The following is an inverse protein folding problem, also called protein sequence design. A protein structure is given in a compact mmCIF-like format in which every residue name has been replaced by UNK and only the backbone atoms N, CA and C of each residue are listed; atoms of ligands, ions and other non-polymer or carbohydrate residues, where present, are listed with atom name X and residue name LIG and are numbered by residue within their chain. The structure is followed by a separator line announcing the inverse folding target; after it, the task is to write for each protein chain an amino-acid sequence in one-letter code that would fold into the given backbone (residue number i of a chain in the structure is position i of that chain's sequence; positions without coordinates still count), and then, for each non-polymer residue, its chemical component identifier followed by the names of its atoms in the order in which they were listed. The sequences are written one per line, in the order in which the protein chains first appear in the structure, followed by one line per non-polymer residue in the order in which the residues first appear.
data_IF_012870449056
#
_entry.id   IF_012870449056
#
_cell.length_a   1.000
_cell.length_b   1.000
_cell.length_c   1.000
_cell.angle_alpha   90.00
_cell.angle_beta   90.00
_cell.angle_gamma   90.00
#
_symmetry.space_group_name_H-M   'P 1'
#
loop_
_entity.id
_entity.type
_entity.pdbx_description
1 polymer ?
#
# COMPACT_ATOMS: atom_id res chain seq x y z
N UNK A 1 -15.99 9.22 -11.38
CA UNK A 1 -17.02 7.89 -10.84
C UNK A 1 -17.64 7.94 -10.23
N UNK A 2 -17.33 8.25 -8.75
CA UNK A 2 -17.93 8.68 -7.21
C UNK A 2 -18.99 9.34 -7.17
N UNK A 3 -18.83 10.85 -7.75
CA UNK A 3 -19.90 11.46 -7.77
C UNK A 3 -21.25 11.13 -8.84
N UNK A 4 -20.73 10.70 -9.88
CA UNK A 4 -21.66 10.01 -10.94
C UNK A 4 -23.26 9.21 -10.23
N UNK A 5 -21.76 8.38 -9.28
CA UNK A 5 -22.46 6.88 -8.56
C UNK A 5 -22.87 7.32 -7.04
N UNK A 6 -23.48 8.79 -6.69
CA UNK A 6 -23.84 9.74 -5.60
C UNK A 6 -23.10 8.92 -4.49
N UNK A 7 -21.91 8.25 -4.82
CA UNK A 7 -20.99 7.82 -3.50
C UNK A 7 -19.96 9.23 -3.05
N UNK A 8 -20.02 8.52 -1.50
CA UNK A 8 -18.66 9.55 -0.78
C UNK A 8 -17.92 8.73 -0.41
N UNK A 9 -16.83 9.22 -0.10
CA UNK A 9 -15.25 7.95 0.53
C UNK A 9 -15.56 7.34 0.96
N UNK A 10 -15.72 5.92 1.10
CA UNK A 10 -15.67 5.10 2.43
C UNK A 10 -15.00 5.18 3.32
N UNK A 11 -15.29 4.77 4.48
CA UNK A 11 -13.69 5.52 5.91
C UNK A 11 -13.70 4.12 6.71
N UNK A 12 -15.01 2.97 6.37
CA UNK A 12 -15.00 1.43 6.57
C UNK A 12 -14.62 0.84 5.54
N UNK A 13 -14.09 -0.81 5.80
CA UNK A 13 -13.97 -1.34 4.58
C UNK A 13 -15.02 -1.59 3.89
N UNK A 14 -16.20 -2.31 4.90
CA UNK A 14 -17.47 -3.01 4.41
C UNK A 14 -17.91 -1.34 3.59
N UNK A 15 -17.70 -0.11 3.89
CA UNK A 15 -18.59 1.05 3.00
C UNK A 15 -17.59 1.25 1.85
N UNK A 16 -16.26 0.58 1.75
CA UNK A 16 -15.12 0.68 0.74
C UNK A 16 -15.73 -0.27 -0.34
N UNK A 17 -15.88 -1.93 -0.01
CA UNK A 17 -16.53 -2.77 -0.56
C UNK A 17 -17.83 -2.33 -1.12
N UNK A 18 -18.45 -1.65 -0.45
CA UNK A 18 -19.91 -1.77 -0.81
C UNK A 18 -20.05 -0.82 -2.21
N UNK A 19 -19.30 0.52 -2.17
CA UNK A 19 -18.70 1.74 -3.09
C UNK A 19 -18.57 1.19 -4.02
N UNK A 20 -17.16 0.26 -3.94
CA UNK A 20 -16.13 -0.69 -5.31
C UNK A 20 -17.38 -1.58 -6.10
N UNK A 21 -18.29 -1.72 -5.47
CA UNK A 21 -19.21 -2.83 -6.08
C UNK A 21 -20.02 -2.34 -6.99
N UNK A 22 -20.33 -1.19 -6.13
CA UNK A 22 -21.71 -0.37 -6.50
C UNK A 22 -21.39 0.50 -7.73
N UNK A 23 -19.58 0.65 -7.80
CA UNK A 23 -19.13 1.69 -9.37
C UNK A 23 -18.22 1.23 -10.08
N UNK A 24 -18.71 -0.89 -10.11
CA UNK A 24 -17.84 -1.08 -10.93
C UNK A 24 -18.95 -1.80 -11.95
N UNK A 25 -18.66 -1.66 -13.14
CA UNK A 25 -19.68 -1.32 -14.58
C UNK A 25 -18.75 -2.65 -15.57
N UNK A 26 -19.81 -3.63 -15.64
CA UNK A 26 -19.39 -4.21 -16.40
C UNK A 26 -20.19 -4.28 -18.28
N UNK A 27 -19.35 -5.22 -18.97
CA UNK A 27 -20.00 -5.25 -20.29
C UNK A 27 -20.96 -6.41 -20.38
N UNK A 28 -21.86 -6.59 -21.51
CA UNK A 28 -22.69 -7.83 -21.52
C UNK A 28 -22.02 -9.43 -21.66
N UNK A 29 -20.70 -9.44 -21.94
CA UNK A 29 -19.82 -10.24 -21.33
C UNK A 29 -19.15 -10.66 -20.05
N UNK A 30 -19.92 -9.88 -19.31
CA UNK A 30 -18.67 -9.49 -17.64
C UNK A 30 -17.57 -9.16 -17.68
N UNK A 31 -17.09 -8.49 -18.33
CA UNK A 31 -15.61 -8.00 -18.64
C UNK A 31 -15.92 -6.55 -17.77
N UNK A 32 -15.28 -6.20 -17.07
CA UNK A 32 -14.89 -4.53 -16.53
C UNK A 32 -14.52 -4.26 -17.24
N UNK A 33 -15.86 -2.41 -17.02
CA UNK A 33 -15.01 -1.48 -18.01
C UNK A 33 -14.41 -0.59 -17.28
N UNK A 34 -15.23 -0.30 -15.91
CA UNK A 34 -14.82 0.47 -15.01
C UNK A 34 -14.41 -0.28 -13.86
N UNK A 35 -13.31 -0.10 -13.23
CA UNK A 35 -13.36 -1.19 -12.06
C UNK A 35 -13.20 -0.34 -10.63
N UNK A 36 -14.08 -0.59 -9.83
CA UNK A 36 -14.28 0.01 -8.78
C UNK A 36 -12.95 0.33 -7.90
N UNK A 37 -12.44 -0.89 -7.48
CA UNK A 37 -11.31 -1.20 -6.68
C UNK A 37 -10.02 -1.78 -7.49
N UNK A 38 -9.08 -1.78 -7.17
CA UNK A 38 -7.35 -2.28 -8.02
C UNK A 38 -7.30 -3.31 -6.46
N UNK A 39 -7.55 -4.62 -6.27
CA UNK A 39 -7.14 -5.26 -5.51
C UNK A 39 -7.82 -6.94 -5.72
N UNK A 40 -6.88 -7.43 -5.02
CA UNK A 40 -7.00 -8.77 -5.07
C UNK A 40 -6.14 -9.58 -6.00
N UNK A 41 -5.40 -8.80 -6.99
CA UNK A 41 -4.33 -9.68 -7.35
C UNK A 41 -2.59 -9.10 -7.27
N UNK A 42 -1.97 -9.97 -7.66
CA UNK A 42 -0.28 -9.50 -7.92
C UNK A 42 0.12 -8.98 -8.91
N UNK A 43 -0.23 -9.28 -10.18
CA UNK A 43 0.30 -9.38 -11.84
C UNK A 43 0.40 -7.93 -12.07
N UNK A 44 -1.15 -7.30 -11.76
CA UNK A 44 -1.85 -6.05 -12.60
C UNK A 44 -2.14 -4.75 -11.20
N UNK A 45 -1.84 -5.62 -10.24
CA UNK A 45 -2.09 -4.29 -8.64
C UNK A 45 -0.65 -3.95 -8.17
N UNK A 46 -0.79 -2.58 -8.35
CA UNK A 46 0.48 -1.93 -8.01
C UNK A 46 0.42 -1.67 -6.15
N UNK A 47 1.17 -1.76 -5.64
CA UNK A 47 1.39 -1.28 -3.93
C UNK A 47 0.27 -2.48 -3.22
N UNK A 48 0.21 -3.71 -4.34
CA UNK A 48 -0.70 -4.93 -3.60
C UNK A 48 0.57 -5.63 -2.14
N UNK A 49 1.89 -5.20 -2.09
CA UNK A 49 2.54 -5.34 -0.71
C UNK A 49 1.79 -4.38 0.51
N UNK A 50 2.11 -3.37 0.16
CA UNK A 50 1.34 -2.45 1.10
C UNK A 50 -0.18 -2.84 1.80
N UNK A 51 -0.78 -2.68 0.47
CA UNK A 51 -2.51 -3.14 0.91
C UNK A 51 -2.64 -3.98 1.65
N UNK A 52 -1.92 -5.69 1.22
CA UNK A 52 -1.96 -6.74 2.11
C UNK A 52 -1.17 -6.22 3.67
N UNK A 53 -0.05 -5.81 3.73
CA UNK A 53 0.32 -5.51 5.08
C UNK A 53 -0.42 -4.27 5.94
N UNK A 54 -1.43 -3.47 5.05
CA UNK A 54 -2.22 -2.51 5.52
C UNK A 54 -3.36 -3.28 6.28
N UNK A 55 -4.02 -4.27 6.01
CA UNK A 55 -5.16 -5.27 5.68
C UNK A 55 -4.57 -6.19 7.16
N UNK A 56 -3.50 -6.58 7.22
CA UNK A 56 -2.78 -7.72 8.29
C UNK A 56 -2.68 -6.80 9.54
N UNK A 57 -2.37 -5.88 9.84
CA UNK A 57 -1.94 -4.66 10.28
C UNK A 57 -3.15 -3.97 11.47
N UNK A 58 -4.22 -3.91 10.26
CA UNK A 58 -5.74 -3.51 11.05
C UNK A 58 -6.52 -4.67 11.74
N UNK A 59 -5.87 -5.83 11.25
CA UNK A 59 -6.59 -6.85 12.40
C UNK A 59 -5.81 -6.70 13.92
N UNK A 60 -6.94 -6.89 14.52
CA UNK A 60 -6.65 -7.21 16.17
C UNK A 60 -5.15 -8.36 16.42
N UNK A 61 -5.39 -9.43 15.76
CA UNK A 61 -4.59 -10.32 15.93
C UNK A 61 -3.66 -10.42 14.76
N UNK A 62 -3.70 -9.77 13.82
CA UNK A 62 -2.90 -9.44 12.72
C UNK A 62 -1.30 -9.93 12.57
N UNK A 63 -0.94 -11.17 12.21
CA UNK A 63 0.55 -10.68 12.60
C UNK A 63 1.63 -11.03 10.99
N UNK A 64 2.43 -10.72 10.43
CA UNK A 64 3.05 -10.31 9.20
C UNK A 64 3.72 -11.58 9.20
N UNK A 65 4.75 -11.54 11.06
CA UNK A 65 5.73 -13.05 10.97
C UNK A 65 5.28 -14.49 11.11
N UNK A 66 3.46 -14.38 11.85
CA UNK A 66 3.26 -15.44 11.57
C UNK A 66 1.74 -15.16 11.32
N UNK A 67 1.52 -15.49 10.07
CA UNK A 67 0.40 -14.76 9.02
C UNK A 67 -0.15 -16.50 9.11
N UNK A 68 -0.11 -17.32 9.45
CA UNK A 68 -0.84 -18.63 9.44
C UNK A 68 -2.06 -18.83 10.75
N UNK A 69 -2.31 -18.23 10.83
CA UNK A 69 -3.58 -17.36 11.85
C UNK A 69 -5.26 -17.21 10.98
N UNK A 70 -6.52 -17.23 11.94
CA UNK A 70 -7.40 -16.57 11.52
C UNK A 70 -7.22 -15.41 10.78
N UNK A 71 -6.83 -14.29 11.58
CA UNK A 71 -7.03 -13.45 11.12
C UNK A 71 -6.23 -12.74 9.68
N UNK A 72 -4.83 -13.55 8.99
CA UNK A 72 -4.55 -13.62 8.16
C UNK A 72 -4.96 -13.98 7.51
N UNK A 73 -5.55 -15.96 7.46
CA UNK A 73 -6.50 -16.40 6.69
C UNK A 73 -7.87 -14.94 6.02
N UNK A 74 -8.06 -14.99 6.63
CA UNK A 74 -9.08 -13.72 6.53
C UNK A 74 -8.79 -12.62 5.91
N UNK A 75 -7.39 -12.27 5.70
CA UNK A 75 -7.01 -11.52 5.22
C UNK A 75 -6.77 -11.54 3.63
N UNK A 76 -6.37 -12.87 3.22
CA UNK A 76 -5.78 -13.31 2.05
C UNK A 76 -7.08 -13.71 1.64
N UNK A 77 -8.22 -13.87 2.15
CA UNK A 77 -9.66 -14.23 1.89
C UNK A 77 -10.06 -12.86 1.08
N UNK A 78 -10.27 -11.66 2.03
CA UNK A 78 -10.87 -10.68 1.73
C UNK A 78 -9.75 -9.79 0.40
N UNK A 79 -8.55 -9.97 0.47
CA UNK A 79 -7.95 -9.23 -0.47
C UNK A 79 -8.17 -10.09 -1.78
N UNK A 80 -7.98 -11.15 -1.87
CA UNK A 80 -8.02 -12.27 -3.12
C UNK A 80 -9.59 -12.03 -3.91
N UNK A 81 -10.94 -12.05 -2.66
CA UNK A 81 -12.29 -11.59 -3.02
C UNK A 81 -13.20 -10.94 -4.02
N UNK A 82 -11.88 -9.96 -4.28
CA UNK A 82 -11.86 -8.72 -5.10
C UNK A 82 -11.58 -9.18 -6.42
N UNK A 83 -11.08 -10.67 -7.29
CA UNK A 83 -10.87 -11.44 -8.39
C UNK A 83 -12.12 -12.40 -8.21
N UNK A 84 -11.85 -13.30 -6.70
CA UNK A 84 -12.44 -14.55 -6.88
C UNK A 84 -13.72 -14.67 -6.50
N UNK A 85 -14.38 -13.69 -5.46
CA UNK A 85 -15.52 -13.94 -5.44
C UNK A 85 -16.55 -12.92 -6.42
N UNK A 86 -17.92 -13.60 -7.40
CA UNK A 86 -18.33 -13.25 -8.19
C UNK A 86 -19.21 -11.89 -7.63
N UNK A 87 -19.33 -12.37 -6.31
CA UNK A 87 -20.43 -10.80 -5.67
C UNK A 87 -19.33 -10.03 -5.27
N UNK A 88 -18.33 -9.72 -4.74
CA UNK A 88 -17.75 -9.03 -4.47
C UNK A 88 -16.15 -8.82 -5.66
N UNK A 89 -16.60 -9.53 -7.09
CA UNK A 89 -15.95 -8.97 -8.00
C UNK A 89 -15.28 -7.66 -8.49
N UNK A 90 -14.18 -7.05 -8.09
CA UNK A 90 -14.10 -5.40 -8.74
C UNK A 90 -13.10 -5.53 -9.65
N UNK A 91 -12.07 -6.32 -9.51
CA UNK A 91 -11.04 -6.65 -10.29
C UNK A 91 -10.75 -7.69 -11.26
N UNK A 92 -10.08 -7.52 -12.72
CA UNK A 92 -9.49 -8.84 -13.02
C UNK A 92 -7.86 -8.64 -13.09
N UNK A 93 -7.27 -10.01 -13.29
CA UNK A 93 -6.19 -10.13 -13.99
C UNK A 93 -5.62 -9.88 -14.97
N UNK A 94 -6.84 -9.57 -16.08
CA UNK A 94 -7.07 -8.73 -17.14
C UNK A 94 -6.92 -7.63 -17.66
N UNK A 95 -6.90 -6.91 -16.84
CA UNK A 95 -7.17 -5.10 -16.56
C UNK A 95 -5.59 -5.06 -17.13
N UNK A 96 -5.23 -4.11 -17.99
CA UNK A 96 -4.16 -2.77 -17.62
C UNK A 96 -4.09 -2.93 -16.20
N UNK A 97 -2.66 -2.58 -15.71
CA UNK A 97 -1.99 -2.57 -14.53
C UNK A 97 -2.91 -1.31 -13.76
N UNK A 98 -3.06 -1.16 -12.49
CA UNK A 98 -3.67 -0.55 -11.57
C UNK A 98 -3.55 1.38 -11.80
N UNK A 99 -2.13 1.48 -11.65
CA UNK A 99 -1.70 2.65 -12.87
C UNK A 99 -2.13 3.44 -14.10
N UNK A 100 -2.19 2.20 -14.60
CA UNK A 100 -3.22 3.09 -16.25
C UNK A 100 -4.69 3.01 -16.21
N UNK A 101 -5.33 1.87 -15.39
CA UNK A 101 -6.52 2.06 -15.15
C UNK A 101 -7.09 3.04 -14.74
N UNK A 102 -6.16 4.04 -12.94
CA UNK A 102 -6.75 5.17 -13.08
C UNK A 102 -5.98 6.58 -13.87
N UNK A 103 -4.95 6.16 -14.32
CA UNK A 103 -4.55 7.28 -15.23
C UNK A 103 -5.18 7.57 -16.18
N UNK A 104 -6.14 6.19 -16.84
CA UNK A 104 -7.13 6.51 -17.92
C UNK A 104 -8.19 7.03 -17.32
N UNK A 105 -8.72 7.11 -16.03
CA UNK A 105 -10.03 7.24 -15.59
C UNK A 105 -10.89 6.28 -15.40
N UNK A 106 -11.08 5.01 -15.44
CA UNK A 106 -11.61 3.75 -15.48
C UNK A 106 -11.06 2.92 -14.42
N UNK A 107 -10.83 3.90 -13.01
CA UNK A 107 -10.51 3.27 -11.36
C UNK A 107 -11.12 4.20 -10.74
N UNK A 108 -11.74 3.97 -9.70
CA UNK A 108 -12.81 4.28 -8.81
C UNK A 108 -12.04 4.65 -7.71
N UNK A 109 -11.52 3.57 -7.18
CA UNK A 109 -10.44 3.69 -5.85
C UNK A 109 -8.70 2.82 -6.22
N UNK A 110 -7.83 3.57 -6.08
CA UNK A 110 -6.31 3.46 -6.45
C UNK A 110 -5.86 3.41 -4.94
N UNK A 111 -5.09 2.75 -4.46
CA UNK A 111 -4.43 2.69 -3.30
C UNK A 111 -2.42 3.45 -3.83
N UNK A 112 -1.99 3.97 -3.13
CA UNK A 112 -1.02 4.78 -3.89
C UNK A 112 -0.52 5.29 -2.81
N UNK A 113 1.17 5.56 -2.77
CA UNK A 113 2.01 6.41 -2.11
C UNK A 113 2.05 7.75 -2.51
N UNK A 114 2.17 8.58 -1.35
CA UNK A 114 1.79 10.22 -1.74
C UNK A 114 2.76 10.37 -2.77
N UNK A 115 4.51 9.77 -3.59
CA UNK A 115 5.03 9.98 -4.66
C UNK A 115 3.89 9.84 -5.33
N UNK A 116 3.56 8.80 -6.32
CA UNK A 116 2.73 7.84 -7.01
C UNK A 116 1.43 9.03 -6.89
N UNK A 117 0.90 9.06 -5.94
CA UNK A 117 -0.26 10.64 -6.54
C UNK A 117 0.28 11.83 -6.70
N UNK A 118 1.80 12.47 -6.82
CA UNK A 118 2.26 13.60 -7.27
C UNK A 118 2.57 13.15 -8.08
N UNK A 119 2.66 12.18 -8.83
CA UNK A 119 3.25 11.91 -10.15
C UNK A 119 2.13 11.97 -10.99
N UNK A 120 0.97 11.30 -10.67
CA UNK A 120 -0.08 11.11 -11.58
C UNK A 120 -1.03 12.61 -12.10
N UNK A 121 -0.73 13.33 -10.69
CA UNK A 121 -1.14 14.77 -10.90
C UNK A 121 -0.65 15.47 -11.97
N UNK A 122 0.68 15.41 -12.50
CA UNK A 122 2.19 15.51 -13.23
C UNK A 122 1.39 15.10 -14.41
N UNK A 123 1.60 13.83 -14.48
CA UNK A 123 1.06 13.05 -15.92
C UNK A 123 -0.14 13.09 -16.61
N UNK A 124 -1.56 13.28 -15.38
CA UNK A 124 -2.57 13.43 -16.15
C UNK A 124 -3.33 14.77 -15.13
N UNK A 125 -2.79 15.96 -15.77
CA UNK A 125 -3.68 17.25 -14.78
C UNK A 125 -5.05 17.22 -14.94
N UNK A 126 -5.58 16.71 -16.03
CA UNK A 126 -7.35 16.93 -16.09
C UNK A 126 -7.92 15.86 -15.35
N UNK A 127 -7.00 14.76 -14.48
CA UNK A 127 -7.20 13.56 -13.87
C UNK A 127 -8.03 13.96 -12.78
N UNK A 128 -9.26 13.97 -12.39
CA UNK A 128 -10.28 14.47 -11.44
C UNK A 128 -10.41 13.32 -10.49
N UNK A 129 -9.01 13.25 -9.30
CA UNK A 129 -8.91 12.83 -8.14
C UNK A 129 -8.46 13.28 -7.08
N UNK A 130 -8.82 13.23 -5.95
CA UNK A 130 -8.82 13.37 -4.41
C UNK A 130 -7.95 12.35 -4.01
N UNK A 131 -6.76 13.02 -2.75
CA UNK A 131 -6.45 11.52 -1.93
C UNK A 131 -7.25 11.31 -0.52
N UNK A 132 -7.14 10.52 0.15
CA UNK A 132 -8.43 9.90 0.80
C UNK A 132 -7.60 8.74 2.50
N UNK A 133 -7.67 8.97 3.48
CA UNK A 133 -7.49 7.87 4.30
C UNK A 133 -7.80 6.75 4.26
N UNK A 134 -7.18 5.70 4.27
CA UNK A 134 -6.98 4.02 3.65
C UNK A 134 -8.82 3.66 4.56
N UNK A 135 -9.36 3.01 4.42
CA UNK A 135 -10.51 2.73 5.16
C UNK A 135 -9.68 1.79 6.75
N UNK A 136 -11.22 2.23 7.72
CA UNK A 136 -10.40 1.82 9.19
C UNK A 136 -11.33 0.80 9.48
N UNK A 137 -10.45 -0.79 10.48
CA UNK A 137 -11.46 -0.93 10.97
C UNK A 137 -11.94 -1.04 12.64
N UNK A 138 -12.95 -1.05 13.30
CA UNK A 138 -13.18 -1.17 14.67
C UNK A 138 -12.32 -0.77 15.62
N UNK A 139 -12.28 -0.32 16.77
CA UNK A 139 -11.40 -0.55 17.68
C UNK A 139 -9.37 0.21 17.47
N UNK A 140 -9.39 0.93 16.30
CA UNK A 140 -7.92 1.34 15.67
C UNK A 140 -7.94 2.10 14.80
N UNK A 141 -7.10 3.38 15.02
CA UNK A 141 -6.45 4.27 13.61
C UNK A 141 -5.08 3.29 13.20
N UNK A 142 -4.65 2.57 12.10
CA UNK A 142 -4.05 1.89 11.55
C UNK A 142 -3.49 1.91 10.16
N UNK A 143 -2.33 3.34 9.58
CA UNK A 143 -2.08 3.18 8.09
C UNK A 143 -0.83 2.41 7.78
N UNK A 144 -0.51 2.12 6.77
CA UNK A 144 0.67 1.68 6.22
C UNK A 144 1.81 2.77 5.64
N UNK A 145 3.03 2.73 6.10
CA UNK A 145 3.48 3.95 5.29
C UNK A 145 5.50 3.07 5.31
N UNK A 146 5.69 3.02 4.13
CA UNK A 146 7.33 3.02 3.59
C UNK A 146 8.22 4.57 3.43
N UNK A 147 9.48 3.71 3.94
CA UNK A 147 10.38 5.11 3.49
C UNK A 147 11.73 4.64 3.29
N UNK A 148 12.67 5.74 2.41
CA UNK A 148 13.78 5.96 2.57
C UNK A 148 14.51 7.01 3.88
N UNK A 149 15.25 6.43 3.74
CA UNK A 149 16.89 7.18 5.39
C UNK A 149 17.73 7.09 4.93
N UNK A 150 18.63 8.18 4.81
CA UNK A 150 20.10 8.37 4.57
C UNK A 150 20.85 8.22 5.61
N UNK A 151 21.72 7.39 5.51
CA UNK A 151 22.50 6.59 6.21
C UNK A 151 24.20 7.20 5.70
N UNK A 152 24.77 6.99 7.04
CA UNK A 152 26.28 7.37 6.61
C UNK A 152 27.13 5.85 6.70
N UNK A 153 27.90 5.73 5.57
CA UNK A 153 28.59 4.26 5.43
C UNK A 153 29.73 4.52 6.91
N UNK A 154 29.64 3.37 7.35
CA UNK A 154 30.55 3.03 8.78
C UNK A 154 32.18 3.24 8.07
N UNK A 155 32.21 3.09 6.57
CA UNK A 155 33.47 2.88 6.22
C UNK A 155 34.04 3.86 5.37
N UNK A 156 33.51 5.21 5.72
CA UNK A 156 33.53 6.79 5.18
C UNK A 156 34.59 7.23 5.98
N UNK A 157 35.43 8.24 5.58
CA UNK A 157 36.74 8.60 6.10
C UNK A 157 36.56 9.86 6.19
N UNK A 158 34.89 10.25 6.09
CA UNK A 158 34.52 11.41 6.48
C UNK A 158 33.02 11.64 7.61
N UNK A 159 33.06 11.25 8.02
CA UNK A 159 31.62 10.48 8.84
C UNK A 159 31.01 11.33 9.48
N UNK A 160 32.00 12.10 10.49
CA UNK A 160 31.81 13.75 11.04
C UNK A 160 30.97 14.43 10.54
N UNK A 161 31.60 14.95 9.08
CA UNK A 161 31.22 15.98 7.78
C UNK A 161 29.81 15.43 7.34
N UNK A 162 29.97 13.96 6.74
CA UNK A 162 28.96 13.32 6.41
C UNK A 162 27.84 13.75 6.95
N UNK A 163 27.77 13.44 8.60
CA UNK A 163 26.75 13.26 9.86
C UNK A 163 26.49 15.22 9.75
N UNK A 164 26.85 16.07 10.10
CA UNK A 164 26.45 17.23 10.02
C UNK A 164 25.91 17.63 8.77
N UNK A 165 26.17 17.15 7.65
CA UNK A 165 25.54 17.51 5.97
C UNK A 165 24.54 16.99 6.34
N UNK A 166 24.01 15.59 6.78
CA UNK A 166 22.51 14.99 6.69
C UNK A 166 21.82 16.12 8.01
N UNK A 167 22.22 16.14 9.17
CA UNK A 167 21.77 17.13 9.88
C UNK A 167 21.41 18.47 9.44
N UNK A 168 22.00 18.92 8.61
CA UNK A 168 21.72 20.17 7.37
C UNK A 168 20.69 19.85 6.59
N UNK A 169 20.97 18.75 6.18
CA UNK A 169 19.51 18.28 4.90
C UNK A 169 18.30 17.84 5.71
N UNK A 170 18.24 17.81 6.99
CA UNK A 170 17.20 17.47 7.67
C UNK A 170 16.69 18.78 8.57
N UNK A 171 17.03 19.81 8.14
CA UNK A 171 16.49 21.36 8.86
C UNK A 171 15.46 21.73 7.96
N UNK A 172 14.48 22.31 8.75
CA UNK A 172 13.26 22.72 8.02
C UNK A 172 13.24 23.46 6.87
N UNK A 173 13.89 24.42 6.77
CA UNK A 173 14.27 25.26 5.61
C UNK A 173 14.91 24.64 4.48
N UNK A 174 15.72 23.51 4.19
CA UNK A 174 16.27 22.94 3.29
C UNK A 174 15.53 21.64 3.10
N UNK A 175 14.38 20.64 3.56
CA UNK A 175 13.60 19.81 3.36
C UNK A 175 12.50 20.80 2.67
N UNK A 176 12.00 21.87 3.10
CA UNK A 176 11.25 22.71 2.36
C UNK A 176 11.16 22.89 0.65
N UNK A 177 12.45 24.07 0.77
CA UNK A 177 13.35 24.10 0.09
C UNK A 177 13.24 22.77 -1.46
N UNK A 178 13.63 21.32 -0.77
CA UNK A 178 13.47 20.52 -1.76
C UNK A 178 12.70 19.45 -2.09
N UNK A 179 11.56 19.68 -1.56
CA UNK A 179 10.41 18.87 -1.60
C UNK A 179 9.50 19.55 -1.34
N UNK A 180 8.63 19.28 -2.55
CA UNK A 180 7.28 19.96 -2.46
C UNK A 180 6.39 18.68 -3.18
N UNK A 181 6.84 18.02 -2.87
CA UNK A 181 5.70 16.74 -4.08
C UNK A 181 5.25 15.35 -2.81
N UNK A 182 6.19 15.50 -1.76
CA UNK A 182 6.35 14.61 -0.97
C UNK A 182 6.04 14.94 0.95
N UNK A 183 5.80 13.98 1.34
CA UNK A 183 5.41 14.70 3.17
C UNK A 183 7.06 14.75 3.72
N UNK A 184 6.71 15.90 4.61
CA UNK A 184 8.00 16.03 5.06
C UNK A 184 8.30 14.98 6.03
N UNK A 185 9.48 14.49 6.32
CA UNK A 185 9.87 13.54 7.18
C UNK A 185 9.97 14.40 8.96
N UNK A 186 9.18 15.09 8.97
CA UNK A 186 9.34 15.49 10.73
C UNK A 186 8.07 16.09 10.98
N UNK A 187 7.57 15.96 12.37
CA UNK A 187 6.09 15.97 12.85
C UNK A 187 6.02 17.67 13.37
N UNK A 188 7.25 18.21 13.47
CA UNK A 188 6.87 20.09 13.43
C UNK A 188 6.26 20.75 12.51
N UNK A 189 6.91 20.11 10.84
CA UNK A 189 6.08 20.65 9.34
C UNK A 189 4.89 20.13 9.54
N UNK A 190 4.16 18.92 10.29
CA UNK A 190 3.07 18.76 9.24
C UNK A 190 1.74 19.75 9.42
N UNK A 191 2.05 20.43 10.28
CA UNK A 191 0.95 21.75 9.72
C UNK A 191 1.38 22.35 8.45
N UNK A 192 2.29 22.08 7.72
CA UNK A 192 2.51 22.59 6.75
C UNK A 192 2.04 22.13 5.66
N UNK A 193 1.80 20.88 5.49
CA UNK A 193 0.91 19.98 4.77
C UNK A 193 -0.18 19.62 4.29
N UNK A 194 -0.63 19.88 5.52
CA UNK A 194 -2.21 18.90 6.67
C UNK A 194 -3.22 19.36 5.12
N UNK A 195 -3.31 20.84 4.92
CA UNK A 195 -4.47 21.43 3.86
C UNK A 195 -3.76 21.16 2.37
N UNK A 196 -2.73 20.51 2.29
CA UNK A 196 -2.47 19.95 0.45
C UNK A 196 -3.34 19.42 -0.20
N UNK A 197 -4.23 19.26 -1.27
CA UNK A 197 -5.66 18.49 -1.92
C UNK A 197 -4.53 16.76 -2.10
N UNK A 198 -3.50 16.76 -2.15
CA UNK A 198 -2.97 15.65 -2.06
C UNK A 198 -2.30 14.94 -0.82
N UNK A 199 -1.48 15.89 -0.33
CA UNK A 199 -0.42 15.86 0.80
C UNK A 199 -1.50 15.14 2.62
N UNK A 200 -2.06 16.69 2.20
CA UNK A 200 -3.33 16.16 3.74
C UNK A 200 -3.54 14.78 3.96
N UNK A 201 -4.46 13.94 3.21
CA UNK A 201 -4.86 12.66 3.20
C UNK A 201 -3.64 12.03 4.17
N UNK A 202 -2.22 11.79 3.53
CA UNK A 202 -1.00 11.17 4.07
C UNK A 202 -0.71 11.84 5.23
N UNK A 203 -0.75 12.97 5.25
CA UNK A 203 -0.30 13.62 6.90
C UNK A 203 -1.07 13.80 8.21
N UNK A 204 -2.53 13.38 7.50
CA UNK A 204 -3.14 13.42 8.71
C UNK A 204 -3.61 11.63 9.34
N UNK A 205 -2.64 10.83 8.57
CA UNK A 205 -2.46 9.05 9.24
C UNK A 205 -1.41 9.40 9.51
N UNK A 206 0.03 10.04 9.44
CA UNK A 206 1.21 10.19 9.20
C UNK A 206 1.89 9.39 11.01
N UNK A 207 0.75 9.97 11.90
CA UNK A 207 1.17 9.66 13.32
C UNK A 207 0.50 8.41 13.71
N UNK A 208 0.53 7.50 12.69
CA UNK A 208 0.42 5.97 13.01
C UNK A 208 0.00 5.17 12.16
N UNK A 209 1.30 5.85 10.97
CA UNK A 209 1.86 4.72 10.02
C UNK A 209 2.92 3.36 10.88
N UNK A 210 2.56 2.08 10.20
CA UNK A 210 3.01 1.21 10.60
C UNK A 210 4.12 0.74 9.80
N UNK A 211 4.73 0.22 9.68
CA UNK A 211 6.09 -0.65 8.35
C UNK A 211 6.14 -2.00 9.13
N UNK A 212 6.54 -2.15 7.89
CA UNK A 212 6.76 -4.05 7.67
C UNK A 212 7.70 -3.69 6.26
N UNK A 213 8.04 -5.38 6.46
CA UNK A 213 8.88 -5.74 4.94
C UNK A 213 8.40 -5.74 3.92
N UNK A 214 6.84 -5.58 3.78
CA UNK A 214 6.19 -5.50 2.80
C UNK A 214 6.31 -4.01 1.55
N UNK A 215 7.22 -3.83 0.72
CA UNK A 215 7.44 -2.71 0.04
C UNK A 215 7.83 -3.01 -1.38
N UNK A 216 6.78 -2.77 -2.39
CA UNK A 216 6.91 -3.34 -3.61
C UNK A 216 7.77 -2.19 -4.25
N UNK A 217 8.43 -0.66 -3.87
CA UNK A 217 9.52 -0.26 -4.36
C UNK A 217 10.77 -0.17 -3.51
N UNK A 218 10.95 -1.20 -3.24
CA UNK A 218 12.14 -1.16 -1.99
C UNK A 218 13.61 -1.67 -3.08
N UNK A 219 13.34 -2.62 -3.56
CA UNK A 219 13.97 -2.73 -4.93
C UNK A 219 15.33 -3.54 -3.98
N UNK A 220 15.74 -4.18 -3.09
CA UNK A 220 16.81 -4.07 -2.41
C UNK A 220 17.44 -5.14 -2.55
N UNK A 221 16.97 -5.83 -3.49
CA UNK A 221 17.63 -7.55 -4.08
C UNK A 221 17.86 -8.19 -2.25
N UNK A 222 16.97 -8.02 -1.45
CA UNK A 222 17.63 -8.38 -0.12
C UNK A 222 15.94 -8.94 0.85
N UNK A 223 15.35 -8.27 1.76
CA UNK A 223 14.60 -8.47 2.59
C UNK A 223 13.12 -8.26 2.54
N UNK A 224 12.89 -6.94 1.33
CA UNK A 224 11.53 -6.77 1.06
C UNK A 224 11.09 -7.48 0.24
N UNK A 225 12.18 -7.52 -1.57
CA UNK A 225 12.34 -8.40 -2.45
C UNK A 225 11.80 -9.82 -2.07
N UNK A 226 12.30 -10.19 -0.84
CA UNK A 226 12.27 -11.61 -0.94
C UNK A 226 10.88 -11.84 0.17
N UNK A 227 10.44 -11.15 1.34
CA UNK A 227 9.00 -11.23 1.87
C UNK A 227 8.03 -10.95 0.54
N UNK A 228 7.99 -9.99 0.26
CA UNK A 228 7.23 -9.77 -1.30
C UNK A 228 6.61 -11.00 -1.96
N UNK A 229 7.77 -11.76 -2.10
CA UNK A 229 8.33 -12.91 -3.55
C UNK A 229 7.27 -14.11 -2.58
N UNK A 230 7.76 -14.42 -1.11
CA UNK A 230 6.82 -15.16 -0.69
C UNK A 230 5.20 -15.14 -0.17
N UNK A 231 4.75 -13.69 0.11
CA UNK A 231 3.40 -13.40 0.22
C UNK A 231 2.92 -13.20 -1.08
N UNK A 232 3.51 -13.25 -2.56
CA UNK A 232 3.19 -13.41 -3.83
C UNK A 232 2.52 -14.79 -3.82
N UNK A 233 3.62 -15.66 -3.66
CA UNK A 233 3.10 -16.79 -3.88
C UNK A 233 1.94 -17.36 -2.98
N UNK A 234 2.00 -16.89 -1.72
CA UNK A 234 0.57 -17.48 -0.67
C UNK A 234 -0.48 -16.44 -1.79
N UNK A 235 -0.24 -15.23 -1.93
CA UNK A 235 -1.56 -14.68 -2.97
C UNK A 235 -2.28 -15.25 -4.44
N UNK A 236 -1.23 -16.09 -4.56
CA UNK A 236 -1.35 -16.78 -5.99
C UNK A 236 -1.75 -18.01 -5.95
N UNK A 237 -1.18 -18.62 -4.44
CA UNK A 237 -2.17 -19.84 -4.71
C UNK A 237 -3.34 -20.03 -4.12
N UNK A 238 -3.84 -18.78 -3.28
CA UNK A 238 -5.47 -18.26 -3.43
C UNK A 238 -6.16 -18.17 -4.29
N UNK A 239 -5.63 -17.91 -5.58
CA UNK A 239 -6.26 -17.06 -6.67
C UNK A 239 -6.37 -18.41 -7.71
N UNK A 240 -5.72 -19.73 -7.25
CA UNK A 240 -5.67 -20.48 -8.42
C UNK A 240 -6.40 -21.41 -7.23
N UNK A 241 -7.56 -21.06 -6.63
CA UNK A 241 -8.46 -22.02 -5.74
C UNK A 241 -7.70 -22.83 -4.64
N UNK A 242 -6.70 -22.22 -3.68
CA UNK A 242 -6.10 -22.88 -2.36
C UNK A 242 -6.44 -22.64 -1.44
N UNK A 243 -6.57 -22.91 -0.02
CA UNK A 243 -7.02 -22.33 1.11
C UNK A 243 -5.99 -21.55 1.58
N UNK A 244 -6.97 -20.07 2.06
CA UNK A 244 -6.13 -19.10 2.38
C UNK A 244 -5.20 -19.23 3.84
N UNK A 245 -5.62 -20.29 4.59
CA UNK A 245 -4.60 -20.64 5.76
C UNK A 245 -4.04 -21.62 5.65
N UNK A 246 -3.64 -22.28 4.69
CA UNK A 246 -2.61 -23.67 4.08
C UNK A 246 -1.49 -22.70 3.22
N UNK A 247 -2.30 -21.25 2.44
CA UNK A 247 -1.13 -20.68 1.89
C UNK A 247 -0.20 -19.71 2.77
N UNK A 248 -0.62 -19.62 4.00
CA UNK A 248 -0.19 -19.22 4.81
C UNK A 248 1.25 -20.09 5.30
N UNK A 249 0.38 -21.07 5.81
CA UNK A 249 1.05 -21.90 6.37
C UNK A 249 2.56 -22.69 5.36
N UNK A 250 1.90 -22.67 4.17
CA UNK A 250 3.24 -22.97 3.57
C UNK A 250 4.53 -21.50 3.10
N UNK A 251 4.31 -20.75 3.48
CA UNK A 251 5.53 -19.51 3.61
C UNK A 251 5.87 -18.76 5.04
N UNK A 252 5.36 -19.67 5.87
CA UNK A 252 5.60 -19.45 7.39
C UNK A 252 7.45 -19.89 8.06
N UNK A 253 7.61 -21.07 6.88
CA UNK A 253 9.30 -20.86 7.48
C UNK A 253 9.91 -20.26 6.81
N UNK A 254 9.48 -19.93 5.46
CA UNK A 254 9.98 -18.96 5.02
C UNK A 254 10.34 -17.69 5.12
N UNK A 255 9.34 -17.04 5.59
CA UNK A 255 9.62 -15.63 6.77
C UNK A 255 10.51 -15.81 7.89
N UNK A 256 10.74 -17.21 8.36
CA UNK A 256 11.36 -17.37 9.65
C UNK A 256 13.02 -17.35 9.37
N UNK A 257 13.31 -18.15 7.73
CA UNK A 257 14.40 -18.36 7.53
C UNK A 257 14.73 -16.71 7.00
N UNK A 258 14.00 -15.69 6.10
CA UNK A 258 14.81 -14.63 6.02
C UNK A 258 14.91 -13.90 6.93
N UNK A 259 14.03 -13.03 7.90
CA UNK A 259 14.37 -12.79 9.12
C UNK A 259 15.63 -13.35 10.08
N UNK A 260 16.02 -14.43 9.77
CA UNK A 260 17.03 -15.00 11.02
C UNK A 260 18.48 -14.37 9.77
N UNK A 261 18.13 -15.11 8.53
CA UNK A 261 19.45 -14.31 7.38
C UNK A 261 19.71 -12.99 7.87
N UNK A 262 18.54 -12.17 8.07
CA UNK A 262 18.53 -10.26 8.06
C UNK A 262 18.99 -9.93 9.39
N UNK A 263 18.99 -11.05 10.52
CA UNK A 263 18.71 -10.66 11.99
C UNK A 263 20.03 -10.82 12.29
N UNK A 264 20.98 -12.14 11.30
CA UNK A 264 22.04 -12.48 12.29
C UNK A 264 23.22 -12.03 11.57
N UNK A 265 23.08 -11.08 10.58
CA UNK A 265 24.04 -10.42 10.08
C UNK A 265 23.96 -8.92 10.78
N UNK A 266 23.69 -8.81 11.87
CA UNK A 266 23.88 -7.69 13.36
C UNK A 266 24.92 -7.91 14.03
N UNK A 267 25.55 -9.53 14.09
CA UNK A 267 26.58 -9.49 14.80
C UNK A 267 28.02 -9.88 14.21
#
# INVERSE_FOLDING_TARGET
ILKAAGATVPVTWQEFLDVARRVTVKNTAGQIQTAGAAMGATANVDFWPEILALLFLQQPDGNLTEPANQSGSEVLQFYAGFVTDPKNKTWDVTLPSSSQMFSSGKLAFYFATAAKAASLKVENPNLNFKTAPVPQLPGGKISYGGFWAIAVSARSQNQKKAWEFVKYLSTPEVIQARSTTLPYPRQDMAGLQVGDPILGAYISQAAYFKGWYLNSDARDAGINDEMVKLYEGALNSVLQGGDSRGALQAIQPGIGQILDKYQASKK
#
